data_IF_378619602604
#
_entry.id   IF_378619602604
#
_cell.length_a   1.000
_cell.length_b   1.000
_cell.length_c   1.000
_cell.angle_alpha   90.00
_cell.angle_beta   90.00
_cell.angle_gamma   90.00
#
_symmetry.space_group_name_H-M   'P 1'
#
loop_
_entity.id
_entity.type
_entity.pdbx_description
1 polymer ?
#
# COMPACT_ATOMS: atom_id res chain seq x y z
N UNK A 1 6.58 21.22 -6.90
CA UNK A 1 6.77 19.87 -7.31
C UNK A 1 7.32 19.20 -5.81
N UNK A 2 6.56 18.85 -5.49
CA UNK A 2 6.50 17.86 -4.06
C UNK A 2 7.69 16.57 -4.32
N UNK A 3 9.06 16.34 -4.68
CA UNK A 3 9.59 15.40 -4.37
C UNK A 3 9.87 14.85 -3.11
N UNK A 4 9.29 13.55 -2.50
CA UNK A 4 9.50 12.83 -1.71
C UNK A 4 10.61 12.86 -1.55
N UNK A 5 12.00 13.76 -1.03
CA UNK A 5 13.31 13.31 -0.46
C UNK A 5 13.68 12.00 0.27
N UNK A 6 12.55 11.47 0.95
CA UNK A 6 12.83 10.30 1.96
C UNK A 6 12.64 9.29 0.89
N UNK A 7 14.01 8.29 1.32
CA UNK A 7 13.69 6.89 0.52
C UNK A 7 12.46 6.32 0.98
N UNK A 8 12.20 5.57 -0.01
CA UNK A 8 10.89 4.42 -0.15
C UNK A 8 10.31 3.85 0.94
N UNK A 9 11.59 3.31 1.45
CA UNK A 9 11.27 2.60 2.90
C UNK A 9 10.56 3.45 3.81
N UNK A 10 11.11 4.41 4.35
CA UNK A 10 10.97 5.73 5.26
C UNK A 10 9.37 5.84 4.80
N UNK A 11 9.18 6.77 3.30
CA UNK A 11 7.67 6.76 2.87
C UNK A 11 6.47 5.07 3.48
N UNK A 12 7.10 4.46 2.94
CA UNK A 12 6.34 2.84 3.56
C UNK A 12 6.34 3.17 5.05
N UNK A 13 7.37 3.26 5.49
CA UNK A 13 7.09 3.39 7.52
C UNK A 13 5.97 4.24 7.77
N UNK A 14 6.09 5.33 7.43
CA UNK A 14 5.58 6.52 7.46
C UNK A 14 3.57 6.13 7.51
N UNK A 15 3.79 5.52 6.25
CA UNK A 15 2.14 5.24 5.63
C UNK A 15 1.86 4.04 6.22
N UNK A 16 2.60 3.11 6.94
CA UNK A 16 2.39 2.52 7.82
C UNK A 16 1.65 2.46 8.87
N UNK A 17 1.57 3.83 9.45
CA UNK A 17 1.37 4.48 10.60
C UNK A 17 -0.03 5.20 10.60
N UNK A 18 -0.52 5.04 9.17
CA UNK A 18 -1.88 6.05 8.91
C UNK A 18 -2.57 4.71 8.68
N UNK A 19 -3.44 4.79 9.93
CA UNK A 19 -4.54 3.56 10.03
C UNK A 19 -5.83 3.67 9.01
N UNK A 20 -6.24 4.96 8.86
CA UNK A 20 -7.43 5.15 8.23
C UNK A 20 -6.72 4.89 6.50
N UNK A 21 -7.63 3.93 5.86
CA UNK A 21 -7.43 4.14 4.16
C UNK A 21 -8.44 5.29 3.48
N UNK A 22 -8.95 6.14 3.97
CA UNK A 22 -9.39 7.63 3.39
C UNK A 22 -8.31 8.62 3.50
N UNK A 23 -7.63 8.54 4.71
CA UNK A 23 -6.34 9.44 4.74
C UNK A 23 -5.06 8.80 3.88
N UNK A 24 -5.06 7.40 3.79
CA UNK A 24 -4.00 7.04 3.20
C UNK A 24 -4.28 7.47 1.54
N UNK A 25 -5.52 7.66 0.79
CA UNK A 25 -6.45 7.96 0.03
C UNK A 25 -5.89 9.50 -0.60
N UNK A 26 -5.86 10.40 0.67
CA UNK A 26 -5.86 11.64 0.36
C UNK A 26 -3.93 11.96 -0.07
N UNK A 27 -3.54 10.79 0.86
CA UNK A 27 -1.96 11.37 1.12
C UNK A 27 -1.82 10.55 -0.42
N UNK A 28 -1.80 9.52 -0.78
CA UNK A 28 -1.85 8.78 -2.14
C UNK A 28 -1.96 10.06 -3.62
N UNK A 29 -2.81 10.65 -3.22
CA UNK A 29 -3.32 12.07 -4.02
C UNK A 29 -2.38 13.36 -3.89
N UNK A 30 -1.78 13.51 -3.34
CA UNK A 30 -0.48 14.93 -2.79
C UNK A 30 -0.07 14.69 -3.68
N UNK A 31 0.82 13.40 -4.23
CA UNK A 31 1.84 13.46 -5.25
C UNK A 31 2.24 12.18 -5.60
N UNK A 32 2.81 12.00 -6.90
CA UNK A 32 2.94 10.78 -8.07
C UNK A 32 4.07 9.68 -7.03
N UNK A 33 5.18 10.23 -6.16
CA UNK A 33 5.38 9.30 -5.26
C UNK A 33 4.95 8.85 -4.25
N UNK A 34 4.36 9.08 -3.76
CA UNK A 34 3.07 8.63 -2.06
C UNK A 34 2.10 7.50 -3.12
N UNK A 35 1.46 8.49 -4.39
CA UNK A 35 0.43 6.92 -5.39
C UNK A 35 1.44 5.67 -5.37
N UNK A 36 3.00 5.99 -5.70
CA UNK A 36 3.36 4.63 -6.25
C UNK A 36 3.47 3.76 -4.98
N UNK A 37 3.46 4.15 -3.79
CA UNK A 37 4.10 3.47 -2.57
C UNK A 37 2.99 2.95 -2.00
N UNK A 38 1.93 3.80 -1.81
CA UNK A 38 0.61 3.63 -0.84
C UNK A 38 -0.60 2.85 -1.86
N UNK A 39 -0.64 2.99 -2.89
CA UNK A 39 -2.09 2.41 -3.82
C UNK A 39 -1.63 0.74 -3.82
N UNK A 40 -0.49 -0.21 -3.99
CA UNK A 40 -0.02 -1.17 -4.32
C UNK A 40 0.15 -1.70 -3.32
N UNK A 41 0.63 -1.32 -1.69
CA UNK A 41 0.97 -1.81 -1.12
C UNK A 41 0.13 -1.57 0.40
N UNK A 42 -0.92 -0.32 0.05
CA UNK A 42 -1.40 0.12 1.83
C UNK A 42 -2.95 0.13 1.64
N UNK A 43 -3.14 0.49 0.28
CA UNK A 43 -4.52 -0.09 0.03
C UNK A 43 -5.31 -1.18 -0.41
N UNK A 44 -4.24 -1.93 -1.38
CA UNK A 44 -4.57 -3.20 -1.61
C UNK A 44 -3.99 -4.69 -1.10
N UNK A 45 -3.42 -4.18 -0.35
CA UNK A 45 -2.80 -5.37 0.72
C UNK A 45 -2.59 -5.42 2.23
N UNK A 46 -2.90 -3.85 2.70
CA UNK A 46 -3.02 -3.89 4.46
C UNK A 46 -4.51 -4.49 5.30
N UNK A 47 -5.28 -4.50 4.43
CA UNK A 47 -6.62 -5.42 4.76
C UNK A 47 -7.11 -6.17 3.41
N UNK A 48 -6.69 -7.55 3.91
CA UNK A 48 -7.36 -8.18 2.16
C UNK A 48 -8.75 -9.09 2.61
N UNK A 49 -9.61 -7.61 2.62
CA UNK A 49 -10.86 -7.98 2.28
C UNK A 49 -11.41 -8.22 1.30
N UNK A 50 -10.65 -9.13 0.30
CA UNK A 50 -10.61 -9.46 -0.94
C UNK A 50 -11.97 -10.80 -0.85
N UNK A 51 -12.31 -11.03 -1.89
CA UNK A 51 -13.53 -12.00 -2.05
C UNK A 51 -12.57 -13.31 -2.28
N UNK A 52 -12.16 -14.12 -1.45
CA UNK A 52 -11.42 -15.11 -1.92
C UNK A 52 -11.40 -15.86 -3.49
N UNK A 53 -12.46 -15.38 -4.14
CA UNK A 53 -12.81 -15.91 -5.48
C UNK A 53 -12.08 -14.82 -6.68
N UNK A 54 -11.54 -13.93 -5.78
CA UNK A 54 -10.85 -13.00 -6.97
C UNK A 54 -9.68 -13.38 -6.50
N UNK A 55 -8.86 -14.39 -7.55
CA UNK A 55 -7.82 -15.26 -8.22
C UNK A 55 -6.97 -13.88 -8.37
N UNK A 56 -7.36 -13.10 -9.03
CA UNK A 56 -6.30 -12.30 -9.46
C UNK A 56 -5.65 -11.11 -8.59
N UNK A 57 -5.82 -10.88 -7.48
CA UNK A 57 -5.61 -10.38 -6.59
C UNK A 57 -4.80 -11.56 -5.48
N UNK A 58 -5.07 -12.61 -5.14
CA UNK A 58 -4.21 -14.08 -5.15
C UNK A 58 -2.97 -14.03 -5.38
N UNK A 59 -3.09 -13.68 -7.19
CA UNK A 59 -1.96 -13.88 -7.72
C UNK A 59 -0.70 -12.91 -7.38
N UNK A 60 -0.68 -12.03 -7.04
CA UNK A 60 -0.21 -10.50 -7.09
C UNK A 60 0.76 -10.82 -5.79
N UNK A 61 0.26 -11.50 -4.48
CA UNK A 61 1.27 -11.58 -3.45
C UNK A 61 1.84 -13.13 -3.73
N UNK A 62 1.66 -14.19 -4.64
CA UNK A 62 2.04 -14.73 -5.26
C UNK A 62 3.46 -14.60 -5.88
N UNK A 63 3.41 -13.75 -6.74
CA UNK A 63 4.56 -13.06 -7.63
C UNK A 63 4.89 -12.10 -7.11
N UNK A 64 4.92 -11.26 -6.21
CA UNK A 64 5.62 -10.69 -5.11
C UNK A 64 5.33 -10.67 -3.62
N UNK A 65 6.27 -11.33 -3.50
CA UNK A 65 6.48 -12.40 -1.80
C UNK A 65 6.51 -10.50 -0.98
N UNK A 66 7.09 -9.63 -1.39
CA UNK A 66 7.21 -8.56 -1.09
C UNK A 66 6.41 -7.42 -0.49
N UNK A 67 5.07 -7.70 -1.39
CA UNK A 67 3.69 -7.01 -0.87
C UNK A 67 2.79 -7.83 -0.27
N UNK A 68 3.25 -9.08 -0.17
CA UNK A 68 2.42 -10.14 0.86
C UNK A 68 2.99 -9.85 2.76
N UNK A 69 4.16 -9.61 2.52
CA UNK A 69 4.59 -9.38 3.72
C UNK A 69 4.01 -7.71 4.68
N UNK A 70 3.66 -7.59 3.60
CA UNK A 70 2.68 -5.94 4.39
C UNK A 70 1.13 -6.26 4.93
N UNK A 71 0.72 -7.59 4.16
CA UNK A 71 -0.76 -7.70 5.09
C UNK A 71 -0.83 -7.91 6.38
N UNK A 72 -1.06 -7.04 7.09
CA UNK A 72 -1.48 -6.85 8.67
C UNK A 72 -2.53 -7.28 8.95
N UNK A 73 -2.74 -8.06 9.86
CA UNK A 73 -4.08 -9.02 10.44
C UNK A 73 -4.84 -8.21 10.98
N UNK A 74 -6.02 -8.34 10.73
CA UNK A 74 -7.54 -7.51 11.20
C UNK A 74 -7.55 -7.72 12.48
#
# INVERSE_FOLDING_TARGET
>A
MFRSTLPTELNERISSYVDHTQDLLHLALACKAWKTVIIPRHIQMRHTRCDYRRESLWKLPIFRPDLASLVTRL
#
